data_IF_019751328420
#
_entry.id   IF_019751328420
#
_cell.length_a   1.000
_cell.length_b   1.000
_cell.length_c   1.000
_cell.angle_alpha   90.00
_cell.angle_beta   90.00
_cell.angle_gamma   90.00
#
_symmetry.space_group_name_H-M   'P 1'
#
loop_
_entity.id
_entity.type
_entity.pdbx_description
1 polymer ?
#
# COMPACT_ATOMS: atom_id res chain seq x y z
N UNK A 1 93.02 96.59 -75.58
CA UNK A 1 92.27 96.79 -77.06
C UNK A 1 92.31 95.74 -78.28
N UNK A 2 90.88 95.99 -78.89
CA UNK A 2 90.30 95.09 -79.27
C UNK A 2 90.57 94.38 -80.74
N UNK A 3 90.33 93.41 -81.22
CA UNK A 3 90.19 93.23 -83.00
C UNK A 3 91.01 92.80 -83.58
N UNK A 4 90.90 91.89 -84.51
CA UNK A 4 89.96 90.94 -85.04
C UNK A 4 90.78 90.17 -86.46
N UNK A 5 90.45 88.75 -86.43
CA UNK A 5 90.30 88.49 -87.97
C UNK A 5 91.42 87.43 -88.25
N UNK A 6 91.33 86.66 -89.30
CA UNK A 6 90.48 85.03 -89.44
C UNK A 6 91.24 83.84 -90.31
N UNK A 7 90.31 82.76 -90.43
CA UNK A 7 90.11 81.74 -91.19
C UNK A 7 91.16 80.65 -91.20
N UNK A 8 90.98 79.20 -91.49
CA UNK A 8 89.45 78.44 -92.12
C UNK A 8 90.54 77.06 -91.79
N UNK A 9 89.34 76.31 -91.69
CA UNK A 9 89.85 74.73 -92.00
C UNK A 9 89.58 73.45 -91.41
N UNK A 10 88.13 72.73 -90.51
CA UNK A 10 88.43 71.77 -90.54
C UNK A 10 88.84 70.54 -91.52
N UNK A 11 88.46 68.98 -91.13
CA UNK A 11 87.60 68.25 -91.16
C UNK A 11 87.21 66.79 -90.63
N UNK A 12 86.26 66.71 -90.52
CA UNK A 12 85.65 65.42 -89.93
C UNK A 12 85.93 64.41 -90.35
N UNK A 13 86.06 62.99 -88.89
CA UNK A 13 86.43 61.85 -89.13
C UNK A 13 85.69 61.21 -88.18
N UNK A 14 84.56 60.24 -87.97
CA UNK A 14 84.48 59.83 -86.82
C UNK A 14 84.19 58.32 -87.63
N UNK A 15 84.99 57.59 -86.77
CA UNK A 15 84.18 55.83 -86.63
C UNK A 15 85.29 54.90 -85.90
N UNK A 16 85.33 54.20 -84.58
CA UNK A 16 85.53 52.79 -84.37
C UNK A 16 85.49 53.10 -82.85
N UNK A 17 84.21 52.29 -81.88
CA UNK A 17 84.48 51.03 -81.42
C UNK A 17 84.12 50.92 -80.72
N UNK A 18 83.27 50.21 -79.95
CA UNK A 18 83.36 50.20 -78.17
C UNK A 18 84.80 49.31 -77.65
N UNK A 19 85.16 49.17 -76.74
CA UNK A 19 86.07 48.20 -75.68
C UNK A 19 84.25 47.87 -74.53
N UNK A 20 84.63 46.63 -74.58
CA UNK A 20 83.68 45.66 -74.30
C UNK A 20 84.29 45.60 -72.66
N UNK A 21 83.15 44.79 -71.88
CA UNK A 21 83.91 45.09 -70.56
C UNK A 21 84.46 43.80 -70.04
N UNK A 22 84.79 44.16 -69.38
CA UNK A 22 85.90 42.90 -68.43
C UNK A 22 85.48 42.94 -66.98
N UNK A 23 84.39 41.79 -67.22
CA UNK A 23 84.51 40.82 -66.26
C UNK A 23 84.46 40.81 -64.49
N UNK A 24 84.19 41.47 -63.98
CA UNK A 24 83.80 41.34 -62.71
C UNK A 24 82.25 41.76 -61.77
N UNK A 25 81.62 41.58 -62.50
CA UNK A 25 80.41 41.42 -61.54
C UNK A 25 79.05 40.84 -62.07
N UNK A 26 79.50 39.53 -62.63
CA UNK A 26 78.45 38.65 -63.46
C UNK A 26 78.44 37.26 -62.32
N UNK A 27 79.46 36.87 -61.67
CA UNK A 27 79.29 36.08 -60.39
C UNK A 27 78.61 36.78 -59.05
N UNK A 28 78.80 37.97 -58.59
CA UNK A 28 77.81 38.38 -58.08
C UNK A 28 76.28 38.62 -58.52
N UNK A 29 75.95 39.28 -59.39
CA UNK A 29 74.57 38.90 -59.83
C UNK A 29 74.23 37.54 -59.80
N UNK A 30 74.91 36.46 -59.90
CA UNK A 30 74.51 35.37 -60.17
C UNK A 30 74.09 34.92 -58.29
N UNK A 31 75.09 35.39 -57.93
CA UNK A 31 75.07 35.01 -56.08
C UNK A 31 74.12 35.37 -55.54
N UNK A 32 74.00 36.39 -55.56
CA UNK A 32 72.42 37.57 -55.64
C UNK A 32 71.15 36.52 -56.03
N UNK A 33 71.07 36.48 -56.98
CA UNK A 33 69.82 35.98 -57.66
C UNK A 33 69.46 34.20 -56.83
N UNK A 34 70.46 33.19 -56.66
CA UNK A 34 70.68 32.19 -55.75
C UNK A 34 69.76 32.90 -54.61
N UNK A 35 70.45 33.51 -53.49
CA UNK A 35 70.01 34.26 -52.29
C UNK A 35 68.35 34.31 -52.41
N UNK A 36 68.42 35.18 -53.28
CA UNK A 36 66.99 35.56 -53.71
C UNK A 36 66.00 34.24 -53.96
N UNK A 37 66.40 33.23 -54.55
CA UNK A 37 65.19 32.13 -54.93
C UNK A 37 65.60 30.84 -53.65
N UNK A 38 66.46 31.05 -52.97
CA UNK A 38 66.69 30.39 -51.36
C UNK A 38 65.94 31.30 -50.71
N UNK A 39 65.70 32.25 -50.27
CA UNK A 39 64.62 33.43 -49.53
C UNK A 39 63.24 32.78 -50.25
N UNK A 40 63.13 33.08 -51.38
CA UNK A 40 61.94 32.70 -51.80
C UNK A 40 61.29 31.09 -51.59
N UNK A 41 62.01 30.42 -51.67
CA UNK A 41 61.76 28.63 -51.26
C UNK A 41 61.36 28.72 -50.14
N UNK A 42 62.52 29.56 -48.86
CA UNK A 42 62.26 29.54 -47.63
C UNK A 42 60.83 30.09 -47.28
N UNK A 43 60.24 31.31 -47.84
CA UNK A 43 58.71 32.03 -47.53
C UNK A 43 58.18 31.31 -48.14
N UNK A 44 57.74 30.24 -49.27
CA UNK A 44 57.08 29.00 -49.69
C UNK A 44 57.26 27.98 -48.28
N UNK A 45 58.40 27.84 -48.55
CA UNK A 45 58.14 26.74 -47.16
C UNK A 45 57.66 26.69 -46.04
N UNK A 46 57.72 28.15 -45.42
CA UNK A 46 57.19 28.62 -44.10
C UNK A 46 55.87 29.11 -44.52
N UNK A 47 55.34 29.57 -45.28
CA UNK A 47 54.09 29.75 -45.60
C UNK A 47 53.12 28.11 -45.89
N UNK A 48 53.43 27.19 -46.34
CA UNK A 48 53.33 25.67 -46.14
C UNK A 48 53.21 25.31 -45.11
N UNK A 49 54.16 25.40 -44.07
CA UNK A 49 54.17 24.78 -42.95
C UNK A 49 52.96 25.72 -41.98
N UNK A 50 53.10 26.51 -41.84
CA UNK A 50 51.99 27.44 -41.41
C UNK A 50 50.16 27.41 -41.99
N UNK A 51 50.16 26.61 -43.30
CA UNK A 51 48.88 26.37 -43.81
C UNK A 51 48.68 24.92 -43.42
N UNK A 52 49.89 23.73 -42.79
CA UNK A 52 49.97 22.60 -42.86
C UNK A 52 49.30 22.64 -40.99
N UNK A 53 50.23 23.55 -40.71
CA UNK A 53 50.07 23.58 -39.22
C UNK A 53 48.45 23.83 -38.99
N UNK A 54 48.21 25.03 -39.41
CA UNK A 54 46.38 25.67 -39.16
C UNK A 54 45.33 23.95 -39.71
N UNK A 55 45.89 23.59 -40.78
CA UNK A 55 44.73 22.68 -41.71
C UNK A 55 45.21 21.55 -40.08
N UNK A 56 45.60 21.03 -39.72
CA UNK A 56 45.91 20.28 -38.33
C UNK A 56 45.43 20.74 -37.08
N UNK A 57 46.09 21.89 -36.52
CA UNK A 57 45.01 22.22 -35.60
C UNK A 57 43.36 22.14 -35.68
N UNK A 58 42.82 22.72 -37.61
CA UNK A 58 41.29 23.05 -37.20
C UNK A 58 41.17 21.92 -37.56
N UNK A 59 41.64 20.86 -37.95
CA UNK A 59 40.73 19.55 -37.82
C UNK A 59 40.76 18.50 -36.48
N UNK A 60 42.24 19.11 -35.71
CA UNK A 60 41.96 18.26 -34.14
C UNK A 60 40.38 18.79 -33.47
N UNK A 61 40.77 20.40 -33.29
CA UNK A 61 39.68 21.29 -33.59
C UNK A 61 38.22 21.02 -32.90
N UNK A 62 37.69 20.59 -34.71
CA UNK A 62 36.77 20.15 -35.01
C UNK A 62 36.55 18.69 -34.47
N UNK A 63 37.01 17.88 -34.21
CA UNK A 63 36.69 16.36 -33.77
C UNK A 63 36.51 16.41 -32.60
N UNK A 64 37.51 17.38 -31.62
CA UNK A 64 37.44 17.74 -30.06
C UNK A 64 36.18 18.38 -29.93
N UNK A 65 35.49 18.87 -30.95
CA UNK A 65 33.91 19.83 -30.97
C UNK A 65 32.82 18.89 -30.53
N UNK A 66 33.57 17.68 -31.60
CA UNK A 66 32.11 16.36 -31.85
C UNK A 66 32.21 15.91 -30.93
N UNK A 67 32.97 15.26 -30.12
CA UNK A 67 33.96 14.18 -29.49
C UNK A 67 33.00 15.21 -27.70
N UNK A 68 33.19 16.59 -27.61
CA UNK A 68 32.57 17.34 -26.57
C UNK A 68 30.89 17.29 -26.40
N UNK A 69 30.62 17.57 -27.63
CA UNK A 69 29.28 17.61 -28.39
C UNK A 69 28.67 15.85 -27.64
N UNK A 70 29.05 15.30 -28.22
CA UNK A 70 28.83 14.06 -28.30
C UNK A 70 28.56 13.16 -26.45
N UNK A 71 29.82 13.31 -26.02
CA UNK A 71 29.96 13.47 -24.16
C UNK A 71 28.91 13.91 -23.66
N UNK A 72 28.94 15.62 -23.78
CA UNK A 72 27.48 16.77 -23.78
C UNK A 72 25.92 15.13 -23.95
N UNK A 73 25.73 14.74 -25.18
CA UNK A 73 24.38 14.16 -25.87
C UNK A 73 24.53 12.90 -24.47
N UNK A 74 25.63 12.54 -24.45
CA UNK A 74 25.48 10.82 -23.50
C UNK A 74 25.42 11.21 -22.42
N UNK A 75 26.00 12.40 -21.71
CA UNK A 75 25.80 13.03 -20.40
C UNK A 75 24.42 13.34 -20.30
N UNK A 76 23.79 13.71 -20.96
CA UNK A 76 22.16 14.18 -20.76
C UNK A 76 21.17 13.36 -20.80
N UNK A 77 21.46 12.24 -22.01
CA UNK A 77 21.05 11.28 -22.18
C UNK A 77 20.71 10.36 -20.79
N UNK A 78 22.18 10.05 -20.12
CA UNK A 78 22.51 8.82 -18.66
C UNK A 78 22.02 9.97 -17.78
N UNK A 79 22.10 11.02 -17.40
CA UNK A 79 21.23 12.06 -16.42
C UNK A 79 19.56 11.78 -16.41
N UNK A 80 19.10 11.73 -17.56
CA UNK A 80 17.87 11.74 -17.87
C UNK A 80 17.08 10.35 -17.97
N UNK A 81 17.90 9.47 -17.91
CA UNK A 81 17.84 8.03 -17.56
C UNK A 81 17.68 7.83 -16.08
N UNK A 82 18.67 8.40 -15.46
CA UNK A 82 18.78 8.12 -14.03
C UNK A 82 17.96 8.94 -13.04
N UNK A 83 17.45 9.69 -14.01
CA UNK A 83 16.34 10.21 -13.38
C UNK A 83 15.10 9.84 -13.25
N UNK A 84 14.71 9.12 -14.40
CA UNK A 84 13.53 8.31 -14.79
C UNK A 84 13.88 7.03 -13.92
N UNK A 85 15.09 6.66 -13.69
CA UNK A 85 14.97 5.21 -12.72
C UNK A 85 14.97 5.72 -11.30
N UNK A 86 15.24 6.86 -10.42
CA UNK A 86 14.66 7.22 -9.32
C UNK A 86 13.46 7.63 -9.03
N UNK A 87 12.43 7.94 -10.23
CA UNK A 87 11.41 8.25 -10.30
C UNK A 87 10.49 6.64 -10.05
N UNK A 88 10.66 5.91 -10.53
CA UNK A 88 10.28 4.94 -11.05
C UNK A 88 10.57 3.91 -9.67
N UNK A 89 11.72 4.07 -8.99
CA UNK A 89 12.24 3.64 -7.24
C UNK A 89 11.29 4.45 -6.58
N UNK A 90 11.07 5.49 -6.44
CA UNK A 90 10.08 6.42 -5.62
C UNK A 90 8.48 5.85 -5.97
N UNK A 91 7.76 5.52 -6.90
CA UNK A 91 6.89 4.85 -7.60
C UNK A 91 6.52 3.95 -6.95
N UNK A 92 7.44 2.77 -6.96
CA UNK A 92 7.86 1.90 -6.36
C UNK A 92 7.57 1.56 -5.01
N UNK A 93 8.27 2.51 -4.65
CA UNK A 93 8.22 2.37 -2.86
C UNK A 93 7.23 2.94 -2.48
N UNK A 94 6.29 3.84 -2.90
CA UNK A 94 5.12 4.54 -2.70
C UNK A 94 3.81 3.05 -2.93
N UNK A 95 3.97 2.54 -3.96
CA UNK A 95 3.14 1.35 -4.17
C UNK A 95 2.68 0.28 -3.16
N UNK A 96 4.01 0.03 -3.02
CA UNK A 96 4.59 -1.14 -1.79
C UNK A 96 4.59 -0.53 -0.53
N UNK A 97 4.30 0.42 0.26
CA UNK A 97 3.99 1.00 1.23
C UNK A 97 2.38 1.41 1.45
N UNK A 98 1.45 1.35 0.05
CA UNK A 98 0.00 1.27 -0.20
C UNK A 98 -0.45 -0.12 0.10
N UNK A 99 0.32 -0.77 -0.46
CA UNK A 99 -0.12 -2.31 -0.69
C UNK A 99 -0.20 -2.70 0.93
N UNK A 100 1.71 -2.90 1.50
CA UNK A 100 1.23 -3.20 2.85
C UNK A 100 0.73 -2.40 3.96
N UNK A 101 0.10 -0.95 3.96
CA UNK A 101 -1.26 -0.68 4.86
C UNK A 101 -2.47 -0.95 3.97
N UNK A 102 -2.54 -1.56 2.68
CA UNK A 102 -3.86 -2.24 2.83
C UNK A 102 -4.13 -3.36 3.39
N UNK A 103 -2.78 -4.55 3.08
CA UNK A 103 -2.44 -5.66 3.85
C UNK A 103 -3.03 -5.24 5.59
N UNK A 104 -2.51 -4.60 6.05
CA UNK A 104 -2.82 -4.70 7.54
C UNK A 104 -3.69 -4.10 7.94
N UNK A 105 -4.77 -3.52 6.79
CA UNK A 105 -5.88 -2.56 7.22
C UNK A 105 -7.14 -4.32 7.21
N UNK A 106 -6.36 -4.72 5.93
CA UNK A 106 -7.27 -5.78 5.48
C UNK A 106 -7.32 -7.58 6.58
N UNK A 107 -6.06 -7.19 7.36
CA UNK A 107 -5.81 -8.19 8.14
C UNK A 107 -6.30 -7.72 9.34
N UNK A 108 -6.27 -6.78 9.83
CA UNK A 108 -6.90 -5.94 10.64
C UNK A 108 -8.44 -6.37 10.95
N UNK A 109 -8.95 -5.82 9.74
CA UNK A 109 -10.72 -6.48 9.61
C UNK A 109 -10.82 -7.94 9.25
N UNK A 110 -9.91 -8.84 9.00
CA UNK A 110 -10.36 -10.07 9.34
C UNK A 110 -9.99 -10.95 10.75
N UNK A 111 -9.63 -9.98 11.56
CA UNK A 111 -8.96 -10.23 12.63
C UNK A 111 -10.50 -9.84 13.77
N UNK A 112 -10.74 -9.02 13.39
CA UNK A 112 -12.35 -7.99 13.90
C UNK A 112 -13.80 -9.05 13.09
N UNK A 113 -13.45 -9.20 12.32
CA UNK A 113 -14.79 -10.19 11.82
C UNK A 113 -14.32 -11.73 12.21
N UNK A 114 -13.27 -12.32 12.89
CA UNK A 114 -13.07 -14.05 13.52
C UNK A 114 -13.96 -13.31 15.02
N UNK A 115 -12.94 -12.32 15.82
CA UNK A 115 -13.80 -12.05 16.71
C UNK A 115 -15.23 -11.58 16.79
N UNK A 116 -16.14 -11.18 16.15
CA UNK A 116 -17.20 -11.15 15.84
C UNK A 116 -17.73 -12.60 15.24
N UNK A 117 -17.49 -13.60 15.02
CA UNK A 117 -17.94 -14.24 14.25
C UNK A 117 -17.81 -15.80 16.09
N UNK A 118 -16.99 -15.07 16.91
CA UNK A 118 -16.62 -16.09 18.18
C UNK A 118 -17.59 -15.72 18.63
N UNK A 119 -17.68 -14.06 19.25
CA UNK A 119 -19.25 -13.71 20.16
C UNK A 119 -20.62 -14.12 18.80
N UNK A 120 -20.88 -13.67 17.89
CA UNK A 120 -21.75 -14.51 17.67
C UNK A 120 -22.10 -15.67 17.84
N UNK A 121 -20.86 -16.82 17.90
CA UNK A 121 -20.66 -18.19 18.35
C UNK A 121 -21.77 -18.26 19.63
N UNK A 122 -20.67 -17.61 20.70
CA UNK A 122 -20.96 -17.67 21.85
C UNK A 122 -22.78 -17.14 22.80
N UNK A 123 -23.25 -16.01 21.61
CA UNK A 123 -24.28 -15.45 21.94
C UNK A 123 -25.07 -16.67 21.47
N UNK A 124 -25.27 -17.12 20.04
CA UNK A 124 -26.16 -18.77 19.90
C UNK A 124 -26.21 -19.49 20.73
N UNK A 125 -25.08 -19.92 21.60
CA UNK A 125 -24.68 -20.91 22.76
C UNK A 125 -25.84 -20.47 23.56
N UNK A 126 -25.58 -19.40 24.54
CA UNK A 126 -26.02 -18.73 25.31
C UNK A 126 -27.87 -18.80 24.82
N UNK A 127 -28.43 -18.28 24.02
CA UNK A 127 -29.48 -18.20 23.27
C UNK A 127 -30.37 -19.91 23.54
N UNK A 128 -29.39 -20.73 22.97
CA UNK A 128 -29.88 -22.19 23.09
C UNK A 128 -29.82 -22.79 24.56
N UNK A 129 -29.78 -22.58 25.47
CA UNK A 129 -29.45 -22.34 26.58
C UNK A 129 -30.86 -21.53 27.36
N UNK A 130 -30.73 -20.60 27.13
CA UNK A 130 -31.66 -20.10 27.74
C UNK A 130 -33.09 -20.40 26.98
N UNK A 131 -33.20 -21.07 25.64
CA UNK A 131 -34.29 -21.45 25.35
C UNK A 131 -34.81 -22.60 25.83
N UNK A 132 -33.77 -23.51 26.09
CA UNK A 132 -34.13 -24.88 27.11
C UNK A 132 -34.27 -24.89 28.51
N UNK A 133 -34.24 -23.65 29.00
CA UNK A 133 -34.35 -23.58 30.44
C UNK A 133 -35.68 -22.94 30.18
N UNK A 134 -36.22 -21.75 29.36
CA UNK A 134 -37.74 -21.51 28.99
C UNK A 134 -38.51 -22.75 28.94
N UNK A 135 -38.50 -23.95 28.08
CA UNK A 135 -38.86 -25.10 28.19
C UNK A 135 -38.95 -25.62 29.22
N UNK A 136 -38.08 -25.76 29.99
CA UNK A 136 -37.88 -26.96 31.25
C UNK A 136 -39.20 -26.01 32.06
N UNK A 137 -39.07 -24.24 32.42
CA UNK A 137 -39.63 -23.93 33.24
C UNK A 137 -41.60 -24.04 32.88
N UNK A 138 -41.48 -23.86 31.65
CA UNK A 138 -42.83 -24.08 30.80
C UNK A 138 -43.33 -25.30 31.16
N UNK A 139 -42.82 -26.28 31.25
CA UNK A 139 -42.80 -27.45 31.16
C UNK A 139 -43.13 -27.97 32.75
N UNK A 140 -42.77 -27.36 33.39
CA UNK A 140 -42.87 -27.55 35.11
C UNK A 140 -44.34 -27.00 35.40
N UNK A 141 -44.43 -25.47 34.62
CA UNK A 141 -45.24 -24.41 34.73
C UNK A 141 -46.52 -25.20 34.72
N UNK A 142 -46.82 -26.34 33.09
CA UNK A 142 -47.97 -27.19 32.99
C UNK A 142 -48.26 -28.23 33.73
N UNK A 143 -47.08 -28.51 33.84
CA UNK A 143 -47.52 -29.85 35.06
C UNK A 143 -47.84 -29.33 36.98
N UNK A 144 -47.81 -28.02 36.79
CA UNK A 144 -48.27 -27.55 38.11
C UNK A 144 -49.62 -26.83 37.79
N UNK A 145 -49.98 -26.66 36.33
CA UNK A 145 -51.42 -25.93 36.20
C UNK A 145 -52.06 -27.34 35.92
N UNK A 146 -51.75 -28.49 35.67
CA UNK A 146 -52.31 -29.59 35.67
C UNK A 146 -52.91 -29.92 36.85
N UNK A 147 -51.79 -30.14 38.01
CA UNK A 147 -52.07 -30.65 39.17
C UNK A 147 -53.09 -29.47 40.31
N UNK A 148 -52.78 -28.08 39.85
CA UNK A 148 -53.74 -27.23 40.53
C UNK A 148 -55.39 -27.64 39.84
N UNK A 149 -55.15 -27.42 38.39
CA UNK A 149 -56.59 -28.20 38.16
C UNK A 149 -57.40 -29.34 38.68
N UNK A 150 -56.74 -30.42 38.55
CA UNK A 150 -56.92 -31.30 38.89
C UNK A 150 -57.39 -31.28 40.61
N UNK A 151 -56.40 -30.74 41.51
CA UNK A 151 -57.18 -29.90 43.05
C UNK A 151 -58.30 -29.56 42.93
N UNK A 152 -59.00 -28.37 41.87
CA UNK A 152 -59.45 -27.77 42.01
C UNK A 152 -60.90 -28.48 41.54
N UNK A 153 -60.89 -29.40 40.55
CA UNK A 153 -61.53 -30.28 40.52
C UNK A 153 -62.52 -31.02 41.24
N UNK A 154 -61.56 -31.57 42.33
CA UNK A 154 -61.97 -31.69 43.84
C UNK A 154 -62.82 -31.10 44.44
N UNK A 155 -62.50 -29.95 44.54
CA UNK A 155 -63.51 -29.07 45.11
C UNK A 155 -64.98 -28.79 44.22
N UNK A 156 -64.73 -29.10 43.22
CA UNK A 156 -65.65 -28.83 42.14
C UNK A 156 -66.68 -30.35 41.76
N UNK A 157 -66.57 -31.65 42.02
CA UNK A 157 -67.25 -32.56 41.81
C UNK A 157 -66.80 -33.52 42.98
N UNK A 158 -67.60 -34.65 43.25
CA UNK A 158 -67.97 -35.38 44.45
C UNK A 158 -66.54 -35.84 44.27
N UNK A 159 -65.49 -35.51 44.82
CA UNK A 159 -64.15 -36.43 45.36
C UNK A 159 -64.38 -37.01 46.66
N UNK A 160 -65.35 -37.58 47.87
CA UNK A 160 -65.99 -38.32 48.75
C UNK A 160 -66.54 -39.42 48.10
N UNK A 161 -66.15 -40.44 48.57
CA UNK A 161 -67.23 -41.93 48.53
C UNK A 161 -68.65 -41.80 49.05
N UNK A 162 -69.53 -42.22 48.01
CA UNK A 162 -71.18 -42.13 48.29
C UNK A 162 -71.39 -42.21 49.83
N UNK A 163 -72.19 -40.98 50.70
CA UNK A 163 -72.73 -41.08 51.61
C UNK A 163 -71.69 -40.40 52.75
N UNK A 164 -70.56 -39.91 51.98
CA UNK A 164 -69.54 -38.65 52.56
C UNK A 164 -69.59 -37.75 52.38
N UNK A 165 -69.41 -36.47 53.08
CA UNK A 165 -69.12 -35.12 53.11
C UNK A 165 -68.14 -34.34 52.82
N UNK A 166 -67.80 -33.87 51.63
CA UNK A 166 -67.03 -33.16 51.54
C UNK A 166 -66.73 -31.67 52.63
N UNK A 167 -65.63 -31.48 53.27
CA UNK A 167 -65.77 -30.39 54.38
C UNK A 167 -63.45 -29.97 54.39
N UNK A 168 -63.65 -29.12 53.44
CA UNK A 168 -62.16 -28.31 53.65
C UNK A 168 -60.84 -29.63 53.46
N UNK A 169 -61.48 -30.08 51.96
CA UNK A 169 -60.76 -31.56 51.71
C UNK A 169 -60.79 -32.55 52.56
N UNK A 170 -61.69 -32.84 53.38
CA UNK A 170 -61.58 -34.13 54.06
C UNK A 170 -62.51 -34.61 54.04
N UNK A 171 -63.04 -35.23 53.74
CA UNK A 171 -64.10 -36.70 53.30
C UNK A 171 -64.42 -36.92 55.00
N UNK A 172 -65.91 -36.56 55.58
CA UNK A 172 -66.54 -36.48 56.99
C UNK A 172 -67.88 -37.63 56.40
N UNK A 173 -67.66 -38.54 57.40
CA UNK A 173 -68.93 -39.56 57.40
C UNK A 173 -68.90 -39.58 58.88
N UNK A 174 -70.79 -39.25 58.24
CA UNK A 174 -71.69 -39.12 60.24
C UNK A 174 -72.51 -40.11 60.17
N UNK A 175 -72.12 -40.98 61.20
CA UNK A 175 -72.88 -42.68 61.22
C UNK A 175 -74.29 -41.95 61.86
N UNK A 176 -75.60 -42.85 60.94
CA UNK A 176 -77.00 -42.33 61.52
C UNK A 176 -77.06 -43.41 62.53
N UNK A 177 -76.05 -44.48 63.16
CA UNK A 177 -76.10 -44.70 64.62
C UNK A 177 -75.29 -44.15 65.56
N UNK A 178 -76.14 -44.82 67.02
CA UNK A 178 -74.80 -43.71 68.04
C UNK A 178 -74.41 -45.19 68.44
N UNK A 179 -73.02 -44.83 68.87
CA UNK A 179 -72.06 -45.36 69.17
C UNK A 179 -71.40 -45.09 70.77
N UNK A 180 -70.94 -45.58 71.04
CA UNK A 180 -69.75 -45.21 72.72
C UNK A 180 -68.65 -44.88 71.72
N UNK A 181 -67.44 -43.73 72.37
CA UNK A 181 -66.42 -43.42 71.56
C UNK A 181 -65.12 -44.38 71.34
N UNK A 182 -65.18 -45.61 72.07
CA UNK A 182 -64.34 -46.69 71.51
C UNK A 182 -65.06 -47.59 70.33
N UNK A 183 -66.20 -47.58 70.24
CA UNK A 183 -67.14 -48.36 69.25
C UNK A 183 -67.00 -47.56 67.72
N UNK A 184 -67.00 -46.21 68.28
CA UNK A 184 -66.86 -45.28 67.07
C UNK A 184 -65.86 -45.33 66.33
N UNK A 185 -64.88 -45.47 67.25
CA UNK A 185 -63.01 -45.42 66.82
C UNK A 185 -63.03 -46.51 65.98
N UNK A 186 -63.11 -47.81 66.38
CA UNK A 186 -63.42 -48.97 65.99
C UNK A 186 -63.95 -49.01 64.73
N UNK A 187 -65.26 -48.66 64.43
CA UNK A 187 -66.16 -48.30 63.51
C UNK A 187 -65.50 -47.34 62.49
N UNK A 188 -64.84 -46.39 62.56
CA UNK A 188 -63.78 -45.29 61.86
C UNK A 188 -62.94 -46.40 61.05
N UNK A 189 -61.88 -47.10 62.15
CA UNK A 189 -60.91 -47.63 61.32
C UNK A 189 -61.69 -48.87 60.28
N UNK A 190 -62.50 -49.65 60.42
CA UNK A 190 -62.84 -50.46 59.55
C UNK A 190 -63.66 -50.28 58.59
N UNK A 191 -63.76 -48.63 58.42
CA UNK A 191 -63.98 -47.58 57.29
C UNK A 191 -62.94 -46.92 56.45
N UNK A 192 -61.50 -47.61 57.54
CA UNK A 192 -60.47 -46.79 56.44
C UNK A 192 -60.52 -45.28 56.96
N UNK A 193 -61.03 -45.11 57.94
CA UNK A 193 -61.07 -43.79 58.44
C UNK A 193 -60.36 -43.45 60.03
N UNK A 194 -60.61 -42.43 60.31
CA UNK A 194 -60.23 -41.66 61.60
C UNK A 194 -61.48 -41.31 62.26
N UNK A 195 -61.72 -41.20 63.70
CA UNK A 195 -62.41 -41.09 64.24
C UNK A 195 -62.27 -39.53 64.34
N UNK A 196 -63.36 -38.44 63.90
CA UNK A 196 -62.86 -36.97 63.92
C UNK A 196 -63.00 -36.86 65.82
N UNK A 197 -62.02 -35.68 65.84
CA UNK A 197 -61.45 -35.24 67.04
C UNK A 197 -60.71 -33.78 66.60
N UNK A 198 -62.12 -32.56 67.18
CA UNK A 198 -62.09 -31.69 67.39
C UNK A 198 -60.70 -30.99 68.22
N UNK A 199 -60.16 -30.84 67.45
CA UNK A 199 -58.38 -30.01 68.27
C UNK A 199 -57.50 -30.03 66.91
N UNK A 200 -57.34 -30.58 66.30
CA UNK A 200 -55.82 -31.33 65.28
C UNK A 200 -56.29 -30.75 63.76
N UNK A 201 -57.05 -30.18 63.21
CA UNK A 201 -57.23 -28.96 62.39
C UNK A 201 -56.58 -27.80 62.20
N UNK A 202 -54.94 -28.35 61.64
CA UNK A 202 -54.20 -26.96 61.49
C UNK A 202 -55.17 -26.77 60.23
N UNK A 203 -55.03 -25.28 60.28
CA UNK A 203 -56.05 -24.38 59.10
C UNK A 203 -55.33 -24.90 58.13
N UNK A 204 -54.11 -24.97 57.61
CA UNK A 204 -53.23 -24.69 56.43
C UNK A 204 -52.48 -25.98 56.30
N UNK A 205 -52.72 -27.37 55.42
CA UNK A 205 -51.93 -28.12 54.64
C UNK A 205 -52.56 -27.91 53.67
N UNK A 206 -52.12 -27.21 52.56
CA UNK A 206 -52.38 -27.82 51.47
C UNK A 206 -51.66 -28.79 50.88
N UNK A 207 -51.61 -30.01 49.97
CA UNK A 207 -50.53 -30.60 49.76
C UNK A 207 -49.27 -30.02 49.26
#
# INVERSE_FOLDING_TARGET
>A
DEDDSPYENVPLGTVAAAPTPGSWPQRRRVHAGLLAASLLLLLVATVALGACYWQVTRRLQDTSREHTAEQGRLSQEVSAREQSLEQTRLELAWARAELQRLWREGNSSQLELESLNAELGHTREELAVLQKEMQEVQGKLNNSESTVSSLRACVNTDCCPSGWVLYRSKCLFISVEKKTWRDSQEYCKSKFAQLLVLGDWSEWTVP
#
